data_IF_444825388997
#
_entry.id   IF_444825388997
#
_cell.length_a   1.000
_cell.length_b   1.000
_cell.length_c   1.000
_cell.angle_alpha   90.00
_cell.angle_beta   90.00
_cell.angle_gamma   90.00
#
_symmetry.space_group_name_H-M   'P 1'
#
loop_
_entity.id
_entity.type
_entity.pdbx_description
1 polymer ?
#
# COMPACT_ATOMS: atom_id res chain seq x y z
N UNK A 1 13.31 -56.95 100.11
CA UNK A 1 13.81 -55.61 99.41
C UNK A 1 12.99 -55.44 98.12
N UNK A 2 11.61 -54.47 98.46
CA UNK A 2 10.86 -54.51 97.48
C UNK A 2 11.62 -53.74 96.61
N UNK A 3 11.44 -54.36 95.10
CA UNK A 3 11.40 -54.25 93.40
C UNK A 3 10.39 -53.44 93.55
N UNK A 4 10.54 -52.10 93.17
CA UNK A 4 9.41 -51.41 92.48
C UNK A 4 9.59 -51.72 90.83
N UNK A 5 8.81 -52.27 90.45
CA UNK A 5 8.75 -52.31 89.02
C UNK A 5 7.41 -51.03 88.35
N UNK A 6 7.83 -50.27 87.53
CA UNK A 6 6.92 -49.57 86.75
C UNK A 6 6.97 -49.37 85.19
N UNK A 7 5.55 -50.17 84.85
CA UNK A 7 5.28 -50.60 83.46
C UNK A 7 5.01 -49.25 82.92
N UNK A 8 5.95 -48.60 81.56
CA UNK A 8 5.77 -47.81 81.01
C UNK A 8 4.98 -48.31 80.06
N UNK A 9 4.04 -47.88 79.45
CA UNK A 9 3.09 -48.40 78.72
C UNK A 9 3.59 -47.42 77.20
N UNK A 10 4.24 -47.94 76.33
CA UNK A 10 5.13 -46.59 75.29
C UNK A 10 3.93 -46.98 74.43
N UNK A 11 2.87 -46.15 73.77
CA UNK A 11 2.31 -46.60 72.94
C UNK A 11 3.20 -46.40 71.16
N UNK A 12 3.48 -47.39 71.48
CA UNK A 12 4.95 -47.84 69.48
C UNK A 12 4.36 -47.00 68.11
N UNK A 13 2.84 -47.36 68.32
CA UNK A 13 2.34 -46.80 66.80
C UNK A 13 2.68 -45.03 67.01
N UNK A 14 1.90 -44.45 68.47
CA UNK A 14 2.31 -43.24 68.06
C UNK A 14 3.65 -42.23 68.27
N UNK A 15 4.24 -43.00 68.81
CA UNK A 15 5.91 -42.67 68.86
C UNK A 15 6.60 -42.52 67.38
N UNK A 16 6.12 -43.46 66.47
CA UNK A 16 6.67 -44.11 65.11
C UNK A 16 6.28 -43.05 64.19
N UNK A 17 4.47 -42.55 64.69
CA UNK A 17 4.24 -41.69 63.95
C UNK A 17 4.50 -40.26 63.87
N UNK A 18 4.98 -39.68 65.35
CA UNK A 18 5.64 -38.53 65.60
C UNK A 18 7.06 -38.50 64.71
N UNK A 19 7.57 -39.38 65.08
CA UNK A 19 9.14 -39.65 64.41
C UNK A 19 9.12 -39.72 63.11
N UNK A 20 8.13 -40.41 61.94
CA UNK A 20 7.96 -40.44 60.44
C UNK A 20 7.57 -38.98 60.49
N UNK A 21 6.75 -38.47 61.30
CA UNK A 21 6.21 -37.08 60.98
C UNK A 21 7.24 -35.37 61.46
N UNK A 22 8.32 -35.78 61.87
CA UNK A 22 9.14 -34.75 62.21
C UNK A 22 10.35 -35.32 61.20
N UNK A 23 10.70 -36.37 60.76
CA UNK A 23 11.52 -36.53 59.18
C UNK A 23 10.95 -35.91 58.89
N UNK A 24 10.05 -36.03 58.00
CA UNK A 24 9.06 -36.00 56.49
C UNK A 24 9.01 -34.29 56.87
N UNK A 25 8.51 -33.53 58.02
CA UNK A 25 8.87 -31.70 57.81
C UNK A 25 10.12 -31.93 58.18
N UNK A 26 11.16 -32.18 58.62
CA UNK A 26 12.76 -31.79 57.99
C UNK A 26 12.85 -31.82 57.07
N UNK A 27 12.29 -33.03 56.40
CA UNK A 27 12.89 -33.16 54.73
C UNK A 27 12.29 -32.41 54.01
N UNK A 28 10.94 -32.22 54.10
CA UNK A 28 10.10 -31.44 53.35
C UNK A 28 10.73 -29.69 53.58
N UNK A 29 10.78 -29.28 54.40
CA UNK A 29 11.37 -28.16 55.38
C UNK A 29 12.26 -27.47 54.43
N UNK A 30 13.44 -28.56 53.82
CA UNK A 30 14.78 -28.33 52.98
C UNK A 30 14.41 -28.27 51.62
N UNK A 31 13.81 -29.44 51.22
CA UNK A 31 13.56 -29.33 49.56
C UNK A 31 12.76 -28.63 49.04
N UNK A 32 11.74 -27.97 49.83
CA UNK A 32 10.79 -26.88 49.28
C UNK A 32 11.43 -25.44 48.77
N UNK A 33 12.04 -24.82 49.94
CA UNK A 33 12.52 -23.70 49.43
C UNK A 33 14.24 -24.08 48.62
N UNK A 34 14.41 -24.91 48.08
CA UNK A 34 15.76 -25.37 47.29
C UNK A 34 14.77 -25.19 46.19
N UNK A 35 13.59 -26.09 45.79
CA UNK A 35 13.23 -25.97 44.56
C UNK A 35 12.73 -24.48 44.10
N UNK A 36 12.22 -23.90 44.84
CA UNK A 36 11.66 -22.66 44.59
C UNK A 36 12.89 -21.41 44.82
N UNK A 37 14.12 -21.42 44.75
CA UNK A 37 15.04 -21.01 44.64
C UNK A 37 15.21 -21.38 43.09
N UNK A 38 15.52 -22.86 42.80
CA UNK A 38 15.74 -23.04 41.49
C UNK A 38 14.85 -22.43 40.42
N UNK A 39 13.54 -22.37 40.93
CA UNK A 39 12.49 -21.98 40.03
C UNK A 39 12.70 -20.21 39.78
N UNK A 40 13.03 -19.75 40.62
CA UNK A 40 13.15 -18.33 40.85
C UNK A 40 14.51 -17.64 39.92
N UNK A 41 15.26 -18.82 39.85
CA UNK A 41 16.64 -18.77 39.40
C UNK A 41 16.60 -18.60 38.14
N UNK A 42 15.81 -19.96 37.56
CA UNK A 42 15.23 -20.18 36.45
C UNK A 42 14.35 -19.14 35.32
N UNK A 43 13.42 -18.68 36.17
CA UNK A 43 12.89 -17.69 35.93
C UNK A 43 14.14 -16.29 35.20
N UNK A 44 14.19 -15.97 36.68
CA UNK A 44 15.31 -14.85 36.07
C UNK A 44 16.48 -14.76 35.21
N UNK A 45 17.10 -16.34 34.81
CA UNK A 45 17.64 -16.18 33.89
C UNK A 45 17.01 -16.22 32.59
N UNK A 46 16.21 -17.15 32.39
CA UNK A 46 15.19 -16.97 31.43
C UNK A 46 14.28 -15.74 31.14
N UNK A 47 14.04 -14.82 31.64
CA UNK A 47 13.80 -13.35 31.78
C UNK A 47 14.79 -12.92 31.14
N UNK A 48 15.71 -12.60 31.93
CA UNK A 48 17.24 -11.77 31.22
C UNK A 48 18.12 -11.90 29.93
N UNK A 49 17.84 -13.75 29.91
CA UNK A 49 18.72 -13.84 28.54
C UNK A 49 17.43 -13.92 27.25
N UNK A 50 16.29 -14.14 27.82
CA UNK A 50 15.69 -14.94 26.14
C UNK A 50 14.47 -13.77 26.20
N UNK A 51 13.69 -13.30 27.83
CA UNK A 51 12.53 -12.37 27.12
C UNK A 51 13.12 -10.80 26.91
N UNK A 52 13.74 -10.27 27.95
CA UNK A 52 14.15 -8.78 27.05
C UNK A 52 14.41 -8.91 26.18
N UNK A 53 15.71 -9.06 25.16
CA UNK A 53 16.00 -9.23 23.69
C UNK A 53 14.84 -9.19 23.05
N UNK A 54 13.92 -10.25 22.82
CA UNK A 54 12.79 -10.66 22.37
C UNK A 54 12.08 -9.67 22.31
N UNK A 55 11.69 -8.68 23.42
CA UNK A 55 10.68 -7.49 23.72
C UNK A 55 11.79 -6.74 22.79
N UNK A 56 12.78 -6.24 22.97
CA UNK A 56 13.71 -5.24 22.45
C UNK A 56 13.93 -4.76 20.81
N UNK A 57 13.67 -6.20 20.20
CA UNK A 57 13.30 -6.64 18.69
C UNK A 57 12.46 -6.15 18.38
N UNK A 58 11.20 -7.12 18.77
CA UNK A 58 10.10 -6.76 18.41
C UNK A 58 9.39 -5.20 18.58
N UNK A 59 9.90 -4.58 19.46
CA UNK A 59 9.55 -3.01 19.74
C UNK A 59 10.34 -2.41 18.86
N UNK A 60 11.45 -2.44 18.31
CA UNK A 60 12.37 -1.86 16.96
C UNK A 60 11.72 -2.13 15.57
N UNK A 61 11.40 -3.33 15.78
CA UNK A 61 10.40 -3.69 14.21
C UNK A 61 8.83 -2.84 14.37
N UNK A 62 8.45 -3.07 15.59
CA UNK A 62 7.02 -2.30 14.98
C UNK A 62 7.24 -0.67 14.77
N UNK A 63 8.57 0.03 15.50
CA UNK A 63 8.77 0.94 15.47
C UNK A 63 8.90 1.53 13.80
N UNK A 64 9.55 0.48 13.01
CA UNK A 64 10.14 0.30 11.75
C UNK A 64 8.77 0.02 10.74
N UNK A 65 7.68 0.26 11.40
CA UNK A 65 6.65 -0.11 10.04
C UNK A 65 6.36 0.99 9.14
N UNK A 66 7.35 2.10 9.29
CA UNK A 66 7.40 3.09 8.09
C UNK A 66 8.55 3.02 7.09
N UNK A 67 9.39 2.18 6.88
CA UNK A 67 9.92 0.86 6.46
C UNK A 67 11.61 1.92 6.45
N UNK A 68 12.87 0.78 5.78
CA UNK A 68 14.01 1.48 6.68
C UNK A 68 14.45 0.13 7.31
N UNK A 69 16.18 0.70 7.49
CA UNK A 69 17.13 -0.84 7.78
C UNK A 69 17.04 -0.49 9.36
N UNK A 70 17.07 -2.03 9.71
CA UNK A 70 16.72 -2.41 11.14
C UNK A 70 17.56 -2.85 11.29
N UNK A 71 18.47 -2.02 12.33
CA UNK A 71 19.82 -2.61 12.76
C UNK A 71 19.72 -2.43 14.08
N UNK A 72 19.83 -3.89 14.75
CA UNK A 72 19.85 -4.24 15.41
C UNK A 72 21.29 -4.81 16.44
N UNK A 73 21.54 -3.92 16.90
CA UNK A 73 23.44 -4.23 17.39
C UNK A 73 23.00 -5.88 18.49
N UNK A 74 23.37 -7.04 18.75
CA UNK A 74 22.92 -7.82 19.72
C UNK A 74 24.73 -8.39 19.28
N UNK A 75 25.23 -7.99 20.54
CA UNK A 75 26.26 -8.51 20.88
C UNK A 75 26.78 -10.05 21.29
N UNK A 76 25.49 -11.01 21.28
CA UNK A 76 26.05 -12.35 21.59
C UNK A 76 26.21 -13.29 20.44
N UNK A 77 27.08 -14.35 20.05
CA UNK A 77 27.43 -15.08 18.93
C UNK A 77 26.32 -16.30 19.57
N UNK A 78 25.39 -16.11 19.96
CA UNK A 78 24.03 -17.26 19.93
C UNK A 78 22.96 -17.30 18.94
N UNK A 79 22.36 -18.35 18.62
CA UNK A 79 21.32 -18.17 17.37
C UNK A 79 20.45 -17.42 17.40
N UNK A 80 20.64 -16.54 18.33
CA UNK A 80 19.61 -15.13 18.37
C UNK A 80 20.10 -14.05 17.84
N UNK A 81 21.75 -14.01 17.87
CA UNK A 81 22.75 -13.78 17.31
C UNK A 81 22.82 -13.53 15.96
N UNK A 82 22.81 -14.51 15.65
CA UNK A 82 22.83 -14.92 13.96
C UNK A 82 21.52 -14.77 13.30
N UNK A 83 20.53 -15.02 13.74
CA UNK A 83 18.92 -14.46 13.48
C UNK A 83 19.28 -13.01 13.23
N UNK A 84 19.52 -12.34 13.85
CA UNK A 84 19.80 -11.07 13.89
C UNK A 84 20.48 -10.56 13.03
N UNK A 85 21.36 -10.81 12.67
CA UNK A 85 22.36 -10.71 11.43
C UNK A 85 22.26 -10.74 10.26
N UNK A 86 21.53 -12.07 9.94
CA UNK A 86 20.58 -12.73 8.98
C UNK A 86 19.67 -12.00 8.51
N UNK A 87 18.95 -11.10 9.58
CA UNK A 87 17.68 -10.48 9.63
C UNK A 87 18.48 -8.91 9.34
N UNK A 88 19.41 -8.48 9.73
CA UNK A 88 19.73 -7.04 9.38
C UNK A 88 20.43 -7.16 8.22
N UNK A 89 21.36 -8.12 7.74
CA UNK A 89 21.33 -8.19 5.92
C UNK A 89 20.69 -8.04 5.00
N UNK A 90 19.18 -9.28 5.33
CA UNK A 90 17.92 -9.18 4.45
C UNK A 90 16.96 -7.77 3.70
N UNK A 91 17.34 -7.39 5.42
CA UNK A 91 16.72 -5.73 5.37
C UNK A 91 17.27 -4.50 4.43
N UNK A 92 18.82 -4.55 4.55
CA UNK A 92 19.79 -3.78 4.09
C UNK A 92 19.48 -4.57 2.41
N UNK A 93 19.63 -5.90 2.45
CA UNK A 93 19.42 -6.27 0.78
C UNK A 93 17.93 -5.55 0.60
N UNK A 94 16.99 -5.60 0.96
CA UNK A 94 15.56 -5.06 0.78
C UNK A 94 15.50 -3.52 0.54
N UNK A 95 16.03 -2.66 1.09
CA UNK A 95 16.21 -1.99 1.39
C UNK A 95 17.03 -1.04 -0.43
N UNK A 96 18.12 -1.81 -0.53
CA UNK A 96 19.22 -1.82 -1.81
C UNK A 96 18.39 -1.98 -3.09
N UNK A 97 17.13 -3.35 -2.75
CA UNK A 97 16.10 -3.50 -4.26
C UNK A 97 15.02 -2.04 -4.26
N UNK A 98 14.53 -1.67 -2.95
CA UNK A 98 13.40 -0.89 -3.06
C UNK A 98 13.97 0.34 -3.29
N UNK A 99 15.12 0.76 -3.22
CA UNK A 99 16.25 2.25 -4.03
C UNK A 99 16.16 1.73 -5.33
N UNK A 100 16.71 0.28 -6.14
CA UNK A 100 16.99 0.11 -7.23
C UNK A 100 15.48 0.46 -8.06
N UNK A 101 14.35 0.20 -7.30
CA UNK A 101 13.05 -0.15 -8.21
C UNK A 101 12.35 1.18 -8.05
N UNK A 102 13.15 2.22 -7.13
CA UNK A 102 12.24 3.31 -7.39
C UNK A 102 12.81 4.36 -8.10
N UNK A 103 14.36 3.86 -8.47
CA UNK A 103 15.11 4.54 -9.30
C UNK A 103 14.95 5.25 -10.87
N UNK A 104 14.64 3.14 -10.99
CA UNK A 104 14.50 3.34 -12.27
C UNK A 104 12.80 3.54 -12.55
N UNK A 105 11.90 3.38 -11.45
CA UNK A 105 10.28 4.50 -12.02
C UNK A 105 10.73 5.75 -11.79
N UNK A 106 11.31 6.53 -11.39
CA UNK A 106 11.80 8.34 -11.80
C UNK A 106 12.90 8.15 -13.15
N UNK A 107 13.54 7.13 -13.28
CA UNK A 107 14.15 7.82 -14.85
C UNK A 107 12.85 7.05 -15.56
N UNK A 108 12.09 6.07 -15.71
CA UNK A 108 11.05 6.07 -16.48
C UNK A 108 10.38 7.18 -16.86
N UNK A 109 9.57 7.49 -15.76
CA UNK A 109 9.01 8.70 -15.72
C UNK A 109 9.61 10.05 -16.47
N UNK A 110 10.74 10.54 -15.96
CA UNK A 110 11.59 11.49 -16.66
C UNK A 110 11.99 11.14 -17.95
N UNK A 111 12.49 10.24 -18.63
CA UNK A 111 11.86 9.95 -19.96
C UNK A 111 11.04 10.10 -20.37
N UNK A 112 9.80 9.53 -20.20
CA UNK A 112 8.37 9.76 -20.82
C UNK A 112 8.01 11.05 -20.68
N UNK A 113 7.99 12.08 -19.65
CA UNK A 113 8.05 13.20 -19.79
C UNK A 113 8.90 14.12 -20.96
N UNK A 114 10.07 13.78 -20.81
CA UNK A 114 11.04 14.34 -22.36
C UNK A 114 10.66 14.20 -23.64
N UNK A 115 10.36 12.63 -23.42
CA UNK A 115 9.80 11.90 -24.86
C UNK A 115 8.77 12.78 -25.02
N UNK A 116 7.14 13.30 -24.42
CA UNK A 116 6.05 13.88 -24.61
C UNK A 116 6.27 15.31 -25.17
N UNK A 117 7.48 16.11 -24.44
CA UNK A 117 7.56 17.38 -24.89
C UNK A 117 8.35 17.61 -26.40
N UNK A 118 9.21 16.80 -26.41
CA UNK A 118 9.54 16.67 -27.76
C UNK A 118 8.83 16.08 -28.97
N UNK A 119 7.66 15.22 -28.54
CA UNK A 119 6.75 14.86 -29.59
C UNK A 119 5.64 15.46 -29.72
N UNK A 120 5.27 16.40 -28.52
CA UNK A 120 3.91 17.48 -28.63
C UNK A 120 4.71 18.91 -28.91
N UNK A 121 5.99 18.82 -29.48
CA UNK A 121 6.02 19.98 -30.50
C UNK A 121 5.70 19.95 -31.90
N UNK A 122 6.44 19.11 -32.67
CA UNK A 122 6.02 18.73 -33.70
C UNK A 122 4.66 18.15 -34.21
N UNK A 123 4.17 17.77 -33.13
CA UNK A 123 3.08 17.09 -33.64
C UNK A 123 1.65 18.14 -33.42
N UNK A 124 1.82 19.25 -32.75
CA UNK A 124 1.49 20.62 -32.66
C UNK A 124 1.32 21.69 -33.82
N UNK A 125 2.72 21.11 -34.67
CA UNK A 125 2.71 22.05 -35.60
C UNK A 125 1.88 21.00 -37.06
N UNK A 126 2.15 19.50 -37.00
CA UNK A 126 1.47 19.09 -37.81
C UNK A 126 -0.28 19.45 -37.81
N UNK A 127 -0.55 18.67 -36.49
CA UNK A 127 -2.17 19.25 -36.57
C UNK A 127 -2.51 20.68 -36.54
N UNK A 128 -1.61 21.98 -36.43
CA UNK A 128 -1.99 23.21 -36.73
C UNK A 128 -2.06 23.21 -37.96
N UNK A 129 -1.23 22.94 -38.97
CA UNK A 129 -0.96 22.69 -40.32
C UNK A 129 -1.99 22.01 -40.98
N UNK A 130 -2.53 20.77 -40.26
CA UNK A 130 -3.72 19.95 -40.76
C UNK A 130 -5.15 20.90 -40.94
N UNK A 131 -5.42 21.74 -39.61
CA UNK A 131 -6.34 22.13 -39.09
C UNK A 131 -6.12 23.56 -39.86
N UNK A 132 -5.23 24.15 -40.37
CA UNK A 132 -5.77 25.15 -41.32
C UNK A 132 -6.01 25.00 -42.67
N UNK A 133 -5.31 24.18 -42.91
CA UNK A 133 -5.86 23.46 -44.74
C UNK A 133 -6.69 22.72 -44.92
N UNK A 134 -7.69 22.10 -43.44
CA UNK A 134 -9.08 21.81 -43.41
C UNK A 134 -10.09 22.75 -43.47
N UNK A 135 -9.45 24.23 -43.37
CA UNK A 135 -10.32 25.71 -44.06
C UNK A 135 -9.85 26.09 -45.04
N UNK A 136 -9.23 25.58 -46.06
CA UNK A 136 -8.93 26.13 -47.10
C UNK A 136 -9.86 25.00 -48.44
N UNK A 137 -10.35 25.52 -50.01
CA UNK A 137 -10.76 24.64 -50.58
C UNK A 137 -10.03 23.51 -50.84
N UNK A 138 -10.54 22.46 -50.48
CA UNK A 138 -10.20 21.11 -50.73
C UNK A 138 -11.09 20.28 -51.47
N UNK A 139 -10.19 19.42 -52.25
CA UNK A 139 -11.48 17.96 -52.87
C UNK A 139 -12.45 17.26 -51.64
N UNK A 140 -13.18 16.85 -51.80
CA UNK A 140 -13.79 15.77 -50.78
C UNK A 140 -12.91 14.23 -50.48
N UNK A 141 -11.74 14.10 -51.60
CA UNK A 141 -11.02 13.06 -51.33
C UNK A 141 -9.79 13.55 -50.15
N UNK A 142 -9.50 14.79 -50.50
CA UNK A 142 -8.35 15.48 -49.70
C UNK A 142 -8.93 16.24 -48.17
N UNK A 143 -9.81 16.46 -47.78
CA UNK A 143 -10.82 16.39 -46.95
C UNK A 143 -10.95 15.20 -45.98
N UNK A 144 -10.91 14.17 -46.77
CA UNK A 144 -11.03 13.09 -46.05
C UNK A 144 -10.03 12.76 -45.48
N UNK A 145 -9.18 12.73 -46.13
CA UNK A 145 -7.65 12.52 -46.18
C UNK A 145 -7.14 13.12 -44.76
N UNK A 146 -7.40 14.15 -45.09
CA UNK A 146 -6.50 14.92 -43.99
C UNK A 146 -7.75 15.28 -42.67
N UNK A 147 -8.52 15.05 -42.44
CA UNK A 147 -9.22 14.49 -41.35
C UNK A 147 -9.06 13.07 -40.89
N UNK A 148 -8.91 12.36 -41.35
CA UNK A 148 -8.32 10.89 -40.99
C UNK A 148 -6.78 11.53 -40.35
N UNK A 149 -6.15 12.30 -40.80
CA UNK A 149 -4.58 12.18 -40.28
C UNK A 149 -4.83 13.11 -39.08
N UNK A 150 -5.58 14.44 -38.99
CA UNK A 150 -5.65 15.07 -37.93
C UNK A 150 -6.45 14.24 -36.95
N UNK A 151 -7.01 13.66 -36.90
CA UNK A 151 -8.30 12.76 -35.98
C UNK A 151 -7.08 11.67 -35.27
N UNK A 152 -6.01 11.32 -35.87
CA UNK A 152 -5.10 10.43 -35.66
C UNK A 152 -4.53 10.62 -34.74
N UNK A 153 -3.15 11.91 -35.56
CA UNK A 153 -2.34 12.84 -34.63
C UNK A 153 -2.86 13.49 -33.14
N UNK A 154 -4.80 13.39 -33.22
CA UNK A 154 -5.08 14.01 -32.18
C UNK A 154 -5.38 12.88 -31.01
N UNK A 155 -5.58 11.58 -31.58
CA UNK A 155 -5.61 10.40 -30.68
C UNK A 155 -4.05 9.97 -30.17
N UNK A 156 -3.58 10.09 -31.00
CA UNK A 156 -1.80 9.61 -30.37
C UNK A 156 -1.96 10.72 -29.81
N UNK A 157 -2.07 12.13 -29.50
CA UNK A 157 -1.73 12.94 -28.51
C UNK A 157 -2.25 12.62 -27.14
N UNK A 158 -3.77 12.14 -27.42
CA UNK A 158 -4.37 12.12 -26.04
C UNK A 158 -3.79 10.89 -25.43
N UNK A 159 -3.65 9.37 -26.47
CA UNK A 159 -2.59 8.24 -25.77
C UNK A 159 -0.94 9.01 -25.16
N UNK A 160 -0.66 9.94 -25.62
CA UNK A 160 1.07 9.94 -24.90
C UNK A 160 0.45 11.04 -24.03
N UNK A 161 -0.25 11.52 -23.21
CA UNK A 161 -0.84 12.71 -21.75
C UNK A 161 -1.51 11.49 -21.19
N UNK A 162 -2.12 10.13 -21.58
CA UNK A 162 -2.64 9.55 -21.02
C UNK A 162 -1.70 8.51 -20.46
N UNK A 163 -0.72 8.07 -21.01
CA UNK A 163 0.78 7.66 -20.66
C UNK A 163 1.57 7.98 -19.94
N UNK A 164 1.77 9.67 -19.95
CA UNK A 164 2.33 10.42 -18.93
C UNK A 164 1.55 10.91 -17.52
N UNK A 165 0.34 10.74 -17.89
CA UNK A 165 -0.21 10.53 -16.07
C UNK A 165 -0.46 9.59 -15.52
N UNK A 166 -0.56 8.23 -16.38
CA UNK A 166 -0.27 7.20 -15.55
C UNK A 166 1.38 7.11 -14.88
N UNK A 167 2.26 7.22 -15.48
CA UNK A 167 3.56 7.35 -15.08
C UNK A 167 3.88 8.39 -14.03
N UNK A 168 2.90 9.65 -14.06
CA UNK A 168 2.60 10.42 -12.45
C UNK A 168 1.65 9.44 -11.37
N UNK A 169 1.32 8.84 -11.83
CA UNK A 169 0.45 8.24 -10.77
C UNK A 169 0.81 6.65 -9.86
N UNK A 170 1.80 6.22 -11.19
CA UNK A 170 2.67 5.20 -10.52
C UNK A 170 3.85 5.29 -9.16
N UNK A 171 4.19 6.74 -9.44
CA UNK A 171 5.10 7.79 -8.12
C UNK A 171 4.86 7.55 -7.50
N UNK A 172 2.96 8.20 -6.97
CA UNK A 172 2.17 8.32 -5.93
C UNK A 172 1.96 10.08 -6.06
N UNK A 173 2.75 11.03 -7.25
CA UNK A 173 2.80 11.80 -7.45
C UNK A 173 1.29 12.51 -8.31
N UNK A 174 0.24 12.03 -8.12
CA UNK A 174 -0.85 12.64 -8.24
C UNK A 174 -1.41 14.01 -7.55
N UNK A 175 -1.12 15.11 -7.92
CA UNK A 175 -1.52 16.43 -7.71
C UNK A 175 -2.67 16.67 -8.51
N UNK A 176 -3.76 16.42 -7.50
CA UNK A 176 -5.54 17.16 -8.08
C UNK A 176 -5.45 18.73 -7.91
N UNK A 177 -5.96 18.92 -8.56
CA UNK A 177 -6.05 20.80 -9.20
C UNK A 177 -7.51 21.29 -8.42
N UNK A 178 -8.07 20.87 -7.07
CA UNK A 178 -8.71 21.36 -6.70
C UNK A 178 -9.37 22.55 -6.91
N UNK A 179 -10.34 22.96 -7.63
CA UNK A 179 -11.38 23.82 -7.90
C UNK A 179 -12.82 24.21 -7.80
N UNK A 180 -13.32 24.96 -7.18
CA UNK A 180 -14.94 24.89 -7.15
C UNK A 180 -15.32 24.85 -8.87
N UNK A 181 -16.31 23.80 -9.11
CA UNK A 181 -16.95 23.93 -10.08
C UNK A 181 -18.64 24.20 -10.07
N UNK A 182 -19.47 24.47 -10.51
CA UNK A 182 -20.60 23.38 -11.47
C UNK A 182 -20.68 22.40 -12.13
N UNK A 183 -21.29 21.37 -11.44
CA UNK A 183 -21.72 19.86 -12.22
C UNK A 183 -21.85 20.14 -13.76
N UNK A 184 -23.13 21.39 -13.83
CA UNK A 184 -23.93 21.52 -15.16
C UNK A 184 -22.79 22.00 -16.10
N UNK A 185 -21.92 22.78 -15.88
CA UNK A 185 -20.16 23.01 -16.60
C UNK A 185 -19.96 21.79 -17.57
N UNK A 186 -19.80 20.42 -16.95
CA UNK A 186 -19.14 19.13 -17.31
C UNK A 186 -20.23 18.78 -17.96
N UNK A 187 -21.39 18.87 -17.50
CA UNK A 187 -22.62 17.98 -18.47
C UNK A 187 -23.15 18.64 -19.95
N UNK A 188 -22.52 20.04 -19.60
CA UNK A 188 -22.85 20.97 -20.73
C UNK A 188 -21.94 20.84 -22.08
N UNK A 189 -20.50 20.64 -21.65
CA UNK A 189 -19.54 20.22 -22.62
C UNK A 189 -19.78 18.48 -22.88
N UNK A 190 -20.43 17.82 -22.19
CA UNK A 190 -20.46 16.42 -22.37
C UNK A 190 -22.14 16.32 -23.79
N UNK A 191 -22.55 16.97 -23.54
CA UNK A 191 -23.55 17.42 -24.55
C UNK A 191 -23.51 17.87 -25.51
N UNK A 192 -22.30 19.20 -25.45
CA UNK A 192 -22.31 20.04 -26.83
C UNK A 192 -21.02 18.67 -27.66
N UNK A 193 -20.31 18.05 -26.98
CA UNK A 193 -19.61 16.97 -28.38
C UNK A 193 -20.35 15.87 -28.55
N UNK A 194 -21.03 15.01 -27.72
CA UNK A 194 -20.97 13.70 -28.03
C UNK A 194 -22.83 14.16 -28.93
N UNK A 195 -23.77 14.79 -28.75
CA UNK A 195 -24.89 14.82 -29.34
C UNK A 195 -24.78 15.47 -30.60
N UNK A 196 -23.35 16.15 -31.09
CA UNK A 196 -23.17 15.92 -32.46
C UNK A 196 -22.07 14.19 -33.16
N UNK A 197 -21.91 13.34 -31.93
CA UNK A 197 -21.25 12.80 -32.51
C UNK A 197 -21.96 11.48 -32.49
N UNK A 198 -22.93 11.32 -31.89
CA UNK A 198 -23.91 10.82 -31.70
C UNK A 198 -24.78 10.66 -32.66
N UNK A 199 -25.18 11.91 -33.14
CA UNK A 199 -26.23 12.50 -34.95
C UNK A 199 -25.70 11.66 -35.82
N UNK A 200 -24.43 12.35 -35.81
CA UNK A 200 -23.20 11.52 -37.07
C UNK A 200 -23.49 10.24 -37.36
N UNK A 201 -23.44 9.36 -36.16
CA UNK A 201 -23.15 7.89 -35.82
C UNK A 201 -24.94 7.76 -36.17
N UNK A 202 -25.93 8.46 -36.50
CA UNK A 202 -27.89 7.58 -35.57
C UNK A 202 -28.17 7.26 -34.33
N UNK A 203 -27.19 8.12 -33.26
CA UNK A 203 -27.73 7.17 -31.95
C UNK A 203 -28.43 8.46 -31.44
N UNK A 204 -29.50 8.01 -30.55
CA UNK A 204 -30.03 9.29 -29.79
C UNK A 204 -28.83 9.42 -28.29
N UNK A 205 -28.72 10.58 -27.92
CA UNK A 205 -28.01 10.79 -27.04
C UNK A 205 -28.97 11.60 -25.64
N UNK A 206 -28.96 10.90 -24.92
CA UNK A 206 -29.97 11.84 -23.60
C UNK A 206 -29.04 11.62 -22.31
N UNK A 207 -29.29 12.59 -21.62
CA UNK A 207 -28.32 13.17 -20.31
C UNK A 207 -29.18 12.96 -18.91
N UNK A 208 -29.31 12.36 -18.41
CA UNK A 208 -30.09 12.42 -17.08
C UNK A 208 -29.14 12.89 -16.02
N UNK A 209 -29.71 14.02 -15.32
CA UNK A 209 -28.40 14.28 -13.97
C UNK A 209 -29.20 14.32 -12.64
N UNK A 210 -29.20 12.96 -11.94
CA UNK A 210 -29.80 13.65 -10.04
C UNK A 210 -28.95 14.29 -9.51
N UNK A 211 -27.96 14.89 -9.96
CA UNK A 211 -27.25 16.14 -8.80
C UNK A 211 -27.79 17.28 -8.66
N UNK A 212 -28.19 17.82 -7.65
CA UNK A 212 -28.62 19.06 -7.32
C UNK A 212 -28.16 20.16 -8.49
N UNK A 213 -28.84 20.81 -8.70
CA UNK A 213 -28.46 22.12 -9.52
C UNK A 213 -28.48 23.27 -8.66
N UNK A 214 -27.57 23.94 -9.43
CA UNK A 214 -26.88 25.21 -8.84
C UNK A 214 -25.56 24.90 -7.74
N UNK A 215 -24.98 23.28 -7.17
CA UNK A 215 -24.39 22.88 -6.39
C UNK A 215 -22.92 23.03 -7.08
N UNK A 216 -22.01 23.61 -6.30
CA UNK A 216 -21.03 23.61 -6.38
C UNK A 216 -19.35 22.13 -5.97
N UNK A 217 -18.86 22.09 -6.46
CA UNK A 217 -18.10 21.06 -5.64
C UNK A 217 -16.26 21.40 -5.78
N UNK A 218 -15.73 21.42 -4.63
CA UNK A 218 -14.73 21.58 -4.42
C UNK A 218 -13.66 20.21 -4.87
N UNK A 219 -13.23 19.66 -6.14
CA UNK A 219 -12.47 18.61 -7.04
C UNK A 219 -11.53 19.39 -7.83
N UNK A 220 -10.99 17.99 -8.90
CA UNK A 220 -10.57 18.59 -9.79
C UNK A 220 -11.28 18.12 -11.47
N UNK A 221 -12.29 19.45 -11.44
CA UNK A 221 -13.22 19.28 -12.71
C UNK A 221 -12.45 18.73 -13.97
N UNK A 222 -10.97 18.82 -14.48
CA UNK A 222 -10.26 18.57 -15.37
C UNK A 222 -10.41 16.97 -15.60
N UNK A 223 -9.93 16.42 -14.32
CA UNK A 223 -9.61 14.66 -14.00
C UNK A 223 -11.25 14.22 -14.39
N UNK A 224 -12.57 14.47 -13.60
CA UNK A 224 -13.65 14.35 -13.63
C UNK A 224 -14.25 14.29 -15.13
N UNK A 225 -14.11 15.12 -16.02
CA UNK A 225 -14.47 15.41 -17.45
C UNK A 225 -13.78 14.22 -17.99
N UNK A 226 -12.33 14.27 -17.75
CA UNK A 226 -11.87 13.27 -18.58
C UNK A 226 -12.17 11.63 -18.22
N UNK A 227 -12.53 11.45 -17.07
CA UNK A 227 -13.32 10.32 -17.06
C UNK A 227 -14.24 9.74 -17.66
N UNK A 228 -15.41 10.85 -17.64
CA UNK A 228 -16.99 10.75 -18.41
C UNK A 228 -16.33 10.87 -19.58
N UNK A 229 -15.61 11.82 -20.52
CA UNK A 229 -15.37 11.14 -21.70
C UNK A 229 -14.62 10.41 -22.85
N UNK A 230 -13.62 9.35 -21.56
CA UNK A 230 -13.39 8.08 -21.81
C UNK A 230 -14.55 6.90 -22.29
N UNK A 231 -15.33 7.37 -21.14
CA UNK A 231 -16.46 6.20 -20.62
C UNK A 231 -17.10 6.24 -21.44
N UNK A 232 -17.59 7.47 -22.17
CA UNK A 232 -18.71 7.83 -22.95
C UNK A 232 -18.36 7.54 -24.97
N UNK A 233 -16.86 7.76 -24.79
CA UNK A 233 -15.90 7.34 -25.88
C UNK A 233 -16.18 6.13 -26.45
N UNK A 234 -16.00 5.13 -25.34
CA UNK A 234 -16.27 3.82 -25.57
C UNK A 234 -18.10 3.16 -25.32
N UNK A 235 -18.46 3.89 -25.06
CA UNK A 235 -19.84 3.68 -25.25
C UNK A 235 -20.52 4.61 -26.53
N UNK A 236 -19.98 5.46 -26.72
CA UNK A 236 -20.48 5.71 -28.57
C UNK A 236 -19.69 4.63 -29.52
N UNK A 237 -18.63 4.42 -29.18
CA UNK A 237 -17.36 3.12 -30.11
C UNK A 237 -18.24 1.67 -29.89
N UNK A 238 -18.87 1.64 -29.19
CA UNK A 238 -19.36 0.62 -29.27
C UNK A 238 -21.00 0.00 -28.90
N UNK A 239 -21.32 1.20 -28.96
CA UNK A 239 -22.88 0.97 -29.25
C UNK A 239 -22.88 1.45 -30.78
N UNK A 240 -24.05 0.29 -31.76
CA UNK A 240 -23.99 0.30 -33.28
C UNK A 240 -25.32 0.49 -33.27
N UNK A 241 -26.18 0.74 -32.53
CA UNK A 241 -27.63 1.00 -32.79
C UNK A 241 -28.15 1.49 -31.31
N UNK A 242 -29.09 2.22 -31.49
CA UNK A 242 -29.88 2.86 -30.60
C UNK A 242 -30.57 4.02 -30.58
N UNK A 243 -31.70 3.82 -30.80
CA UNK A 243 -33.05 5.20 -31.02
C UNK A 243 -33.34 5.61 -29.81
#
# INVERSE_FOLDING_TARGET
GEFHWKLEVVNAKAKVADQVFEQVMSVEGGIIPFLLLCVLVGYYLLNRYIVEPIVRIATKIDDSKTGGIIDIDYGSEDEIGHLITKFNEKTIYLEQERVKAQASTNAKTAFLATLSHEIRTPMNGVLGTAQILLKTPLTDEQRKHLSTLYDSGDHMMTLLNEILDYSKIEQGHVEFSNSPFPIESIIGSIKSVYHTLCAEKGLQFKVTSLVPVGRWYDNDKARLRQVLFNLLNNAVKFTDRGI
#
